data_IF_998944343409
#
_entry.id   IF_998944343409
#
_cell.length_a   1.000
_cell.length_b   1.000
_cell.length_c   1.000
_cell.angle_alpha   90.00
_cell.angle_beta   90.00
_cell.angle_gamma   90.00
#
_symmetry.space_group_name_H-M   'P 1'
#
loop_
_entity.id
_entity.type
_entity.pdbx_description
1 polymer ?
#
# COMPACT_ATOMS: atom_id res chain seq x y z
N UNK A 1 -25.80 50.28 -16.72
CA UNK A 1 -25.44 49.25 -15.98
C UNK A 1 -26.70 48.34 -15.55
N UNK A 2 -26.58 47.11 -15.45
CA UNK A 2 -27.90 46.31 -14.50
C UNK A 2 -27.32 46.48 -12.96
N UNK A 3 -28.09 46.78 -12.53
CA UNK A 3 -28.06 46.44 -10.88
C UNK A 3 -28.60 44.76 -10.30
N UNK A 4 -27.46 44.61 -9.45
CA UNK A 4 -27.87 43.89 -8.58
C UNK A 4 -28.93 43.34 -8.10
N UNK A 5 -30.26 44.39 -8.01
CA UNK A 5 -31.30 44.79 -7.06
C UNK A 5 -32.67 44.23 -8.32
N UNK A 6 -32.09 44.73 -9.59
CA UNK A 6 -32.96 44.32 -10.52
C UNK A 6 -32.73 42.84 -11.55
N UNK A 7 -31.32 42.17 -11.34
CA UNK A 7 -31.46 40.99 -11.77
C UNK A 7 -32.16 40.63 -10.51
N UNK A 8 -32.19 40.41 -8.93
CA UNK A 8 -33.17 39.52 -8.43
C UNK A 8 -34.33 40.03 -8.26
N UNK A 9 -34.76 41.28 -8.52
CA UNK A 9 -35.91 41.04 -8.99
C UNK A 9 -36.90 40.25 -10.19
N UNK A 10 -35.81 40.34 -11.47
CA UNK A 10 -36.37 39.82 -12.89
C UNK A 10 -36.37 38.33 -12.62
N UNK A 11 -35.38 38.07 -11.64
CA UNK A 11 -35.34 36.38 -11.00
C UNK A 11 -36.32 35.98 -10.44
N UNK A 12 -36.79 36.53 -9.27
CA UNK A 12 -38.11 36.07 -8.41
C UNK A 12 -39.20 36.67 -9.30
N UNK A 13 -39.55 37.11 -10.34
CA UNK A 13 -40.35 37.39 -11.40
C UNK A 13 -40.79 36.24 -12.14
N UNK A 14 -39.18 35.80 -13.00
CA UNK A 14 -38.97 35.10 -13.33
C UNK A 14 -39.78 33.29 -12.92
N UNK A 15 -39.51 33.19 -11.47
CA UNK A 15 -39.61 32.33 -10.55
C UNK A 15 -41.22 32.04 -10.39
N UNK A 16 -41.80 33.26 -10.05
CA UNK A 16 -43.17 33.37 -9.71
C UNK A 16 -44.25 33.12 -11.02
N UNK A 17 -43.95 32.73 -12.07
CA UNK A 17 -44.51 32.81 -13.00
C UNK A 17 -45.03 31.07 -13.25
N UNK A 18 -46.71 31.09 -13.68
CA UNK A 18 -47.14 29.74 -13.02
C UNK A 18 -46.26 29.01 -14.47
N UNK A 19 -46.49 27.61 -15.25
CA UNK A 19 -46.27 26.99 -16.05
C UNK A 19 -47.26 27.01 -17.05
N UNK A 20 -47.00 27.42 -18.37
CA UNK A 20 -48.10 27.55 -19.40
C UNK A 20 -48.62 26.54 -19.76
N UNK A 21 -50.11 26.57 -20.47
CA UNK A 21 -50.76 25.03 -20.31
C UNK A 21 -50.14 23.90 -21.43
N UNK A 22 -49.85 22.67 -20.30
CA UNK A 22 -49.02 21.56 -21.62
C UNK A 22 -47.46 21.98 -21.15
N UNK A 23 -46.52 22.55 -20.70
CA UNK A 23 -45.53 23.29 -20.87
C UNK A 23 -44.58 22.79 -19.48
N UNK A 24 -43.02 23.11 -19.36
CA UNK A 24 -42.61 22.76 -18.55
C UNK A 24 -42.48 24.74 -17.87
N UNK A 25 -42.46 24.71 -16.29
CA UNK A 25 -42.23 25.91 -15.90
C UNK A 25 -41.19 26.45 -16.56
N UNK A 26 -41.19 27.77 -16.82
CA UNK A 26 -39.56 28.43 -17.29
C UNK A 26 -38.60 28.79 -16.14
N UNK A 27 -37.59 28.09 -16.30
CA UNK A 27 -35.92 28.11 -15.60
C UNK A 27 -35.56 29.54 -15.12
N UNK A 28 -34.70 29.75 -14.49
CA UNK A 28 -34.08 31.08 -14.00
C UNK A 28 -32.76 31.06 -14.27
N UNK A 29 -32.56 31.69 -15.85
CA UNK A 29 -31.12 31.45 -16.41
C UNK A 29 -30.90 33.48 -16.36
N UNK A 30 -29.41 33.28 -16.73
CA UNK A 30 -28.93 33.86 -17.60
C UNK A 30 -29.33 34.61 -18.81
N UNK A 31 -29.99 34.03 -19.80
CA UNK A 31 -31.09 34.36 -20.59
C UNK A 31 -31.75 34.62 -20.42
N UNK A 32 -33.01 33.77 -19.99
CA UNK A 32 -34.46 33.98 -19.24
C UNK A 32 -34.08 35.89 -18.35
N UNK A 33 -33.15 36.20 -17.29
CA UNK A 33 -33.55 37.30 -17.00
C UNK A 33 -32.89 38.70 -17.48
N UNK A 34 -31.53 37.72 -18.66
CA UNK A 34 -31.37 39.30 -19.90
C UNK A 34 -32.65 39.40 -20.49
N UNK A 35 -33.20 38.31 -21.10
CA UNK A 35 -34.79 38.69 -21.62
C UNK A 35 -35.55 39.16 -21.16
N UNK A 36 -35.84 39.38 -19.65
CA UNK A 36 -36.99 39.74 -19.02
C UNK A 36 -36.08 41.41 -18.36
N UNK A 37 -34.99 41.52 -18.37
CA UNK A 37 -34.70 42.92 -18.81
C UNK A 37 -33.97 43.50 -19.78
N UNK A 38 -34.37 42.96 -20.78
CA UNK A 38 -34.43 43.52 -22.26
C UNK A 38 -33.29 44.21 -22.63
N UNK A 39 -32.16 43.36 -22.38
CA UNK A 39 -30.66 43.76 -22.30
C UNK A 39 -29.76 43.07 -21.08
N UNK A 40 -28.56 43.34 -21.44
CA UNK A 40 -27.23 43.80 -20.31
C UNK A 40 -26.17 42.66 -20.89
N UNK A 41 -25.22 43.14 -20.02
CA UNK A 41 -23.83 42.41 -20.21
C UNK A 41 -24.19 40.86 -18.96
N UNK A 42 -23.53 39.52 -20.08
CA UNK A 42 -23.80 38.11 -19.36
C UNK A 42 -22.61 38.13 -18.01
N UNK A 43 -21.95 39.16 -17.74
CA UNK A 43 -21.12 39.19 -16.64
C UNK A 43 -21.91 39.75 -15.82
N UNK A 44 -22.39 41.31 -15.89
CA UNK A 44 -23.15 41.61 -14.73
C UNK A 44 -24.24 40.53 -14.07
N UNK A 45 -24.93 40.23 -15.11
CA UNK A 45 -26.01 39.13 -14.84
C UNK A 45 -25.67 38.27 -13.64
N UNK A 46 -24.87 37.09 -14.14
CA UNK A 46 -24.49 36.23 -13.69
C UNK A 46 -23.74 36.00 -12.49
N UNK A 47 -23.31 36.75 -11.87
CA UNK A 47 -22.54 36.84 -10.49
C UNK A 47 -23.80 37.04 -9.46
N UNK A 48 -24.36 38.30 -9.92
CA UNK A 48 -25.75 38.64 -9.08
C UNK A 48 -26.68 37.48 -9.14
N UNK A 49 -26.99 36.55 -9.80
CA UNK A 49 -27.88 35.96 -10.33
C UNK A 49 -27.45 34.88 -9.48
N UNK A 50 -26.33 34.51 -9.72
CA UNK A 50 -25.37 32.93 -9.00
C UNK A 50 -25.83 33.19 -7.61
N UNK A 51 -25.87 34.40 -6.84
CA UNK A 51 -25.99 35.07 -5.45
C UNK A 51 -27.61 34.67 -5.26
N UNK A 52 -28.14 35.13 -5.90
CA UNK A 52 -29.67 35.15 -5.84
C UNK A 52 -29.93 33.06 -5.17
N UNK A 53 -29.56 33.09 -6.29
CA UNK A 53 -29.89 31.42 -6.50
C UNK A 53 -29.14 30.05 -4.95
N UNK A 54 -27.96 30.86 -5.00
CA UNK A 54 -27.80 30.27 -3.29
C UNK A 54 -28.95 30.71 -2.11
N UNK A 55 -29.04 32.35 -2.09
CA UNK A 55 -29.84 32.23 -0.81
C UNK A 55 -30.96 32.06 -0.70
N UNK A 56 -31.68 31.98 -2.07
CA UNK A 56 -33.53 31.02 -2.16
C UNK A 56 -33.39 29.73 -2.69
N UNK A 57 -32.30 28.92 -1.88
CA UNK A 57 -32.40 27.39 -2.31
C UNK A 57 -32.55 26.95 -3.85
N UNK A 58 -32.24 27.74 -4.65
CA UNK A 58 -32.90 27.73 -6.05
C UNK A 58 -32.63 26.73 -7.07
N UNK A 59 -33.20 25.27 -6.94
CA UNK A 59 -33.18 23.90 -7.11
C UNK A 59 -34.55 23.67 -8.69
N UNK A 60 -34.11 24.16 -9.88
CA UNK A 60 -34.88 24.16 -11.01
C UNK A 60 -35.34 22.16 -11.13
N UNK A 61 -34.44 21.28 -10.93
CA UNK A 61 -35.04 19.71 -11.05
C UNK A 61 -36.17 19.25 -9.70
N UNK A 62 -36.17 20.14 -8.93
CA UNK A 62 -36.81 20.22 -7.57
C UNK A 62 -38.25 20.65 -7.64
N UNK A 63 -37.73 22.25 -8.21
CA UNK A 63 -39.27 23.07 -8.53
C UNK A 63 -40.29 22.35 -10.19
N UNK A 64 -39.38 21.87 -10.83
CA UNK A 64 -39.84 21.00 -11.99
C UNK A 64 -40.88 19.82 -11.64
N UNK A 65 -40.20 19.24 -10.79
CA UNK A 65 -41.50 17.80 -10.84
C UNK A 65 -42.38 18.06 -9.61
N UNK A 66 -42.45 19.52 -9.05
CA UNK A 66 -44.38 19.94 -8.20
C UNK A 66 -44.01 18.99 -6.91
N UNK A 67 -43.30 18.50 -6.13
CA UNK A 67 -42.88 18.06 -5.21
C UNK A 67 -43.18 18.69 -4.19
N UNK A 68 -44.17 18.19 -3.42
CA UNK A 68 -44.55 18.95 -2.20
C UNK A 68 -43.17 19.18 -0.92
N UNK A 69 -43.18 20.39 -0.74
CA UNK A 69 -41.78 20.57 0.37
C UNK A 69 -41.36 19.57 1.37
N UNK A 70 -42.34 19.22 2.11
CA UNK A 70 -42.05 17.69 2.94
C UNK A 70 -41.20 16.41 2.40
N UNK A 71 -41.53 16.08 0.89
CA UNK A 71 -41.22 15.31 0.05
C UNK A 71 -39.93 15.68 0.01
N UNK A 72 -39.56 16.66 -0.14
CA UNK A 72 -38.22 16.95 -0.63
C UNK A 72 -37.04 16.52 0.39
N UNK A 73 -37.15 17.61 1.71
CA UNK A 73 -36.71 17.51 2.64
C UNK A 73 -36.44 16.00 3.71
N UNK A 74 -37.27 14.72 3.53
CA UNK A 74 -37.03 13.55 3.43
C UNK A 74 -36.64 13.09 3.04
N UNK A 75 -36.72 13.32 1.10
CA UNK A 75 -35.62 12.50 0.68
C UNK A 75 -34.63 13.21 0.77
N UNK A 76 -33.60 13.94 1.15
CA UNK A 76 -32.69 14.93 1.11
C UNK A 76 -31.78 14.24 2.42
N UNK A 77 -32.68 14.06 3.78
CA UNK A 77 -32.67 13.02 4.77
C UNK A 77 -32.05 11.90 4.40
N UNK A 78 -32.92 11.07 3.55
CA UNK A 78 -32.77 9.44 3.12
C UNK A 78 -31.75 9.24 2.25
N UNK A 79 -31.36 10.39 1.33
CA UNK A 79 -30.32 10.54 0.88
C UNK A 79 -28.80 10.43 1.39
N UNK A 80 -29.36 11.41 2.53
CA UNK A 80 -27.59 11.59 3.52
C UNK A 80 -27.30 10.73 3.99
N UNK A 81 -28.63 9.96 4.94
CA UNK A 81 -28.63 8.71 5.44
C UNK A 81 -27.79 7.66 4.76
N UNK A 82 -28.43 7.62 3.46
CA UNK A 82 -28.10 6.37 2.63
C UNK A 82 -26.60 6.21 2.09
N UNK A 83 -26.32 8.02 2.37
CA UNK A 83 -24.49 8.23 1.52
C UNK A 83 -23.59 8.36 3.39
N UNK A 84 -24.45 8.13 4.15
CA UNK A 84 -23.60 7.88 5.26
C UNK A 84 -22.97 6.73 5.51
N UNK A 85 -24.11 5.54 5.55
CA UNK A 85 -23.99 3.99 5.26
C UNK A 85 -23.70 3.50 4.52
N UNK A 86 -23.31 3.70 3.24
CA UNK A 86 -22.62 3.49 2.20
C UNK A 86 -21.06 3.99 2.54
N UNK A 87 -20.35 5.02 3.10
CA UNK A 87 -19.59 5.35 3.58
C UNK A 87 -19.08 4.71 4.94
N UNK A 88 -19.97 3.76 5.94
CA UNK A 88 -19.81 3.35 6.71
C UNK A 88 -19.07 1.54 6.13
N UNK A 89 -20.35 1.07 5.50
CA UNK A 89 -19.57 -0.24 4.79
C UNK A 89 -18.41 0.01 3.97
N UNK A 90 -18.32 0.66 3.10
CA UNK A 90 -17.03 0.74 2.30
C UNK A 90 -16.12 0.86 3.63
N UNK A 91 -15.60 1.42 4.90
CA UNK A 91 -14.57 1.83 5.59
C UNK A 91 -14.64 -0.40 6.60
N UNK A 92 -15.44 -0.17 6.35
CA UNK A 92 -15.90 -1.95 7.02
C UNK A 92 -15.60 -2.73 5.94
N UNK A 93 -15.49 -2.64 4.89
CA UNK A 93 -14.82 -3.57 3.72
C UNK A 93 -13.63 -3.33 3.70
N UNK A 94 -12.99 -2.14 3.75
CA UNK A 94 -11.74 -1.89 4.01
C UNK A 94 -10.19 -2.11 4.73
N UNK A 95 -11.89 -2.29 5.89
CA UNK A 95 -10.88 -3.00 7.27
C UNK A 95 -10.80 -3.94 6.97
N UNK A 96 -11.89 -5.05 6.64
CA UNK A 96 -11.67 -6.83 6.77
C UNK A 96 -10.68 -6.92 5.35
N UNK A 97 -10.79 -5.78 4.03
CA UNK A 97 -9.30 -6.27 3.48
C UNK A 97 -7.93 -5.83 4.17
N UNK A 98 -7.73 -5.03 5.21
CA UNK A 98 -6.46 -5.49 5.87
C UNK A 98 -6.18 -6.59 6.83
N UNK A 99 -7.42 -7.00 7.03
CA UNK A 99 -7.31 -7.95 7.96
C UNK A 99 -7.25 -9.30 7.19
N UNK A 100 -7.75 -9.77 6.17
CA UNK A 100 -7.28 -10.36 5.40
C UNK A 100 -6.09 -10.64 4.43
N UNK A 101 -5.17 -9.25 4.21
CA UNK A 101 -3.78 -8.97 3.79
C UNK A 101 -2.89 -9.65 4.76
N UNK A 102 -3.17 -8.98 6.04
CA UNK A 102 -2.36 -9.72 7.17
C UNK A 102 -2.84 -10.62 7.86
N UNK A 103 -3.41 -12.00 7.58
CA UNK A 103 -3.81 -13.19 7.47
C UNK A 103 -3.17 -13.51 6.80
N UNK A 104 -3.15 -13.54 5.63
CA UNK A 104 -2.66 -14.08 4.34
C UNK A 104 -0.72 -13.38 4.72
N UNK A 105 -0.40 -12.96 5.33
CA UNK A 105 0.91 -12.57 5.56
C UNK A 105 1.81 -13.37 6.76
N UNK A 106 0.88 -13.64 7.63
CA UNK A 106 1.06 -14.63 8.41
C UNK A 106 1.34 -15.84 8.47
N UNK A 107 -0.15 -16.50 7.35
CA UNK A 107 0.06 -17.68 6.57
C UNK A 107 1.24 -17.96 6.05
N UNK A 108 1.64 -16.90 5.04
CA UNK A 108 3.21 -16.64 4.80
C UNK A 108 4.50 -16.90 5.21
N UNK A 109 4.29 -16.30 6.53
CA UNK A 109 5.44 -16.45 7.18
C UNK A 109 5.80 -17.52 7.87
N UNK A 110 4.40 -18.05 8.25
CA UNK A 110 4.59 -19.73 8.99
C UNK A 110 4.73 -20.88 7.75
N UNK A 111 4.55 -20.70 6.28
CA UNK A 111 4.92 -21.47 5.52
C UNK A 111 6.63 -21.13 5.42
N UNK A 112 6.91 -20.03 5.26
CA UNK A 112 8.59 -19.91 4.94
C UNK A 112 9.56 -20.33 6.36
N UNK A 113 8.87 -20.34 7.57
CA UNK A 113 9.27 -20.80 9.20
C UNK A 113 9.44 -22.31 9.21
N UNK A 114 8.46 -23.20 8.78
CA UNK A 114 8.44 -23.75 8.39
C UNK A 114 9.31 -24.79 7.18
N UNK A 115 9.39 -24.41 5.84
CA UNK A 115 10.53 -24.31 4.77
C UNK A 115 11.79 -24.41 5.61
N UNK A 116 12.04 -23.25 6.32
CA UNK A 116 13.58 -23.28 7.10
C UNK A 116 13.72 -24.24 7.86
N UNK A 117 12.93 -24.73 8.82
CA UNK A 117 13.30 -25.77 9.68
C UNK A 117 13.45 -26.75 9.13
N UNK A 118 12.78 -27.31 7.79
CA UNK A 118 13.15 -28.34 6.68
C UNK A 118 14.18 -28.36 6.26
N UNK A 119 14.50 -26.78 6.03
CA UNK A 119 16.32 -26.83 5.34
C UNK A 119 17.19 -27.45 6.38
N UNK A 120 16.91 -26.91 7.64
CA UNK A 120 18.01 -26.66 8.54
C UNK A 120 18.15 -28.19 8.96
N UNK A 121 16.71 -29.03 8.72
CA UNK A 121 16.63 -30.41 9.37
C UNK A 121 17.30 -31.38 7.75
N UNK A 122 17.35 -30.75 7.28
CA UNK A 122 18.20 -31.33 5.68
C UNK A 122 19.80 -31.29 5.99
N UNK A 123 20.30 -29.78 6.42
CA UNK A 123 21.82 -30.13 6.61
C UNK A 123 21.99 -30.54 7.54
N UNK A 124 21.25 -30.68 8.77
CA UNK A 124 21.92 -31.71 9.55
C UNK A 124 22.06 -33.31 9.12
N UNK A 125 21.24 -33.61 8.45
CA UNK A 125 21.29 -34.86 7.91
C UNK A 125 22.67 -34.80 6.86
N UNK A 126 22.39 -33.67 6.00
CA UNK A 126 23.89 -33.61 4.87
C UNK A 126 24.82 -33.71 5.72
N UNK A 127 25.44 -33.25 7.06
CA UNK A 127 26.54 -32.66 7.65
C UNK A 127 26.84 -34.32 8.59
N UNK A 128 25.38 -34.97 9.36
CA UNK A 128 25.49 -36.71 10.00
C UNK A 128 26.17 -37.86 8.46
N UNK A 129 25.67 -37.24 7.10
CA UNK A 129 26.28 -37.86 6.24
C UNK A 129 27.34 -38.22 5.57
N UNK A 130 27.93 -36.75 5.62
CA UNK A 130 29.51 -36.39 5.26
C UNK A 130 30.18 -36.91 6.52
N UNK A 131 29.80 -36.90 7.74
CA UNK A 131 30.49 -37.36 8.75
C UNK A 131 30.33 -39.02 8.71
N UNK A 132 29.66 -39.37 8.29
CA UNK A 132 29.55 -41.10 8.28
C UNK A 132 30.31 -41.06 7.01
N UNK A 133 30.43 -40.65 6.08
CA UNK A 133 31.23 -40.37 4.52
C UNK A 133 32.93 -40.74 4.81
N UNK A 134 33.22 -39.76 5.73
CA UNK A 134 34.18 -39.55 6.08
C UNK A 134 34.88 -39.99 7.11
N UNK A 135 34.22 -40.95 7.94
CA UNK A 135 34.40 -42.00 8.64
C UNK A 135 34.66 -43.70 7.79
N UNK A 136 33.49 -43.31 7.23
CA UNK A 136 33.94 -44.72 5.68
C UNK A 136 34.95 -44.39 4.81
N UNK A 137 35.38 -43.45 4.37
CA UNK A 137 36.65 -43.00 3.65
C UNK A 137 37.92 -43.34 4.65
N UNK A 138 37.70 -43.15 5.65
CA UNK A 138 38.80 -43.48 6.83
C UNK A 138 39.53 -44.42 7.41
N UNK A 139 37.57 -45.26 7.25
CA UNK A 139 37.69 -46.68 6.98
C UNK A 139 37.85 -47.48 5.80
N UNK A 140 37.99 -47.39 4.91
CA UNK A 140 38.13 -47.35 3.74
C UNK A 140 39.46 -47.29 2.78
N UNK A 141 39.91 -47.12 3.29
CA UNK A 141 41.90 -47.31 3.23
C UNK A 141 41.72 -48.65 3.30
N UNK A 142 41.11 -49.53 3.75
CA UNK A 142 40.28 -50.71 3.11
C UNK A 142 39.26 -50.74 2.12
N UNK A 143 39.35 -50.93 1.42
CA UNK A 143 37.91 -51.20 0.02
C UNK A 143 36.68 -52.33 0.69
N UNK A 144 35.56 -52.66 -0.11
CA UNK A 144 34.68 -51.72 -0.43
C UNK A 144 33.67 -51.69 -0.01
N UNK A 145 32.25 -50.75 -0.19
CA UNK A 145 31.37 -50.57 -0.51
C UNK A 145 30.25 -51.99 -0.43
N UNK A 146 29.17 -51.62 0.25
CA UNK A 146 27.85 -52.22 -0.23
C UNK A 146 26.46 -51.58 0.71
N UNK A 147 25.42 -50.87 0.92
CA UNK A 147 24.57 -51.05 -0.03
C UNK A 147 23.08 -50.26 0.35
N UNK A 148 22.72 -50.07 -1.28
CA UNK A 148 21.46 -49.03 -1.12
C UNK A 148 20.17 -49.46 -0.63
N UNK A 149 19.70 -49.65 0.95
CA UNK A 149 18.28 -49.78 0.89
C UNK A 149 17.57 -48.96 0.49
N UNK A 150 16.49 -49.57 -0.20
CA UNK A 150 15.30 -48.57 -1.20
C UNK A 150 14.09 -47.80 0.02
N UNK A 151 14.01 -46.86 -0.16
CA UNK A 151 12.86 -46.38 1.11
C UNK A 151 11.48 -46.45 0.15
N UNK A 152 10.61 -46.91 0.43
CA UNK A 152 9.42 -47.42 0.50
C UNK A 152 8.42 -46.12 -0.24
N UNK A 153 7.16 -46.41 -1.34
CA UNK A 153 6.72 -45.46 -2.27
C UNK A 153 5.70 -44.51 -2.19
N UNK A 154 5.39 -44.13 -0.99
CA UNK A 154 3.85 -43.13 -0.73
C UNK A 154 4.44 -41.99 -0.47
N UNK A 155 5.68 -41.18 -0.40
CA UNK A 155 5.35 -39.89 -0.28
C UNK A 155 5.98 -39.12 -1.87
N UNK A 156 6.27 -40.20 -2.63
CA UNK A 156 6.67 -39.36 -3.95
C UNK A 156 5.23 -39.00 -4.63
N UNK A 157 3.86 -39.36 -4.17
CA UNK A 157 2.66 -38.51 -4.40
C UNK A 157 2.44 -37.59 -4.63
N UNK A 158 2.16 -37.15 -3.26
CA UNK A 158 2.04 -35.91 -2.88
C UNK A 158 3.20 -34.74 -3.16
N UNK A 159 4.16 -35.17 -2.81
CA UNK A 159 5.49 -34.03 -3.33
C UNK A 159 5.22 -33.82 -4.86
N UNK A 160 4.88 -35.17 -5.77
CA UNK A 160 4.73 -34.71 -7.07
C UNK A 160 3.49 -33.74 -7.31
N UNK A 161 2.66 -33.91 -6.57
CA UNK A 161 1.44 -32.74 -6.80
C UNK A 161 1.67 -31.22 -6.37
N UNK A 162 2.00 -31.17 -5.64
CA UNK A 162 3.03 -29.89 -5.26
C UNK A 162 3.72 -29.51 -5.44
N UNK A 163 4.49 -30.35 -6.66
CA UNK A 163 5.51 -29.72 -7.74
C UNK A 163 4.47 -29.08 -8.77
N UNK A 164 3.65 -30.23 -9.07
CA UNK A 164 2.92 -29.68 -10.35
C UNK A 164 2.19 -28.45 -10.11
N UNK A 165 1.76 -28.36 -8.90
CA UNK A 165 1.24 -27.04 -8.82
C UNK A 165 1.60 -25.82 -8.73
N UNK A 166 2.95 -26.01 -7.73
CA UNK A 166 4.02 -24.88 -7.89
C UNK A 166 4.66 -24.31 -9.30
N UNK A 167 4.59 -25.70 -10.21
CA UNK A 167 5.11 -25.09 -11.69
C UNK A 167 3.94 -24.70 -12.03
N UNK A 168 2.27 -24.76 -12.32
CA UNK A 168 1.66 -23.91 -12.40
C UNK A 168 1.71 -22.90 -12.04
N UNK A 169 1.68 -22.88 -10.94
CA UNK A 169 1.64 -21.71 -10.39
C UNK A 169 2.90 -20.61 -10.81
N UNK A 170 3.70 -21.28 -10.82
CA UNK A 170 5.15 -20.03 -11.84
C UNK A 170 5.12 -19.72 -13.09
N UNK A 171 4.52 -21.12 -14.37
CA UNK A 171 3.83 -20.27 -14.97
C UNK A 171 2.70 -19.41 -15.37
N UNK A 172 1.76 -19.90 -14.51
CA UNK A 172 0.91 -18.52 -14.86
C UNK A 172 1.03 -16.98 -14.24
N UNK A 173 2.55 -17.20 -13.30
CA UNK A 173 2.87 -15.94 -12.59
C UNK A 173 3.94 -15.42 -13.91
N UNK A 174 4.78 -16.34 -14.57
CA UNK A 174 5.22 -15.56 -15.74
C UNK A 174 4.47 -15.28 -16.97
N UNK A 175 3.54 -15.81 -16.75
CA UNK A 175 2.20 -15.31 -17.97
C UNK A 175 1.69 -14.68 -17.56
N UNK A 176 1.51 -14.03 -16.40
CA UNK A 176 0.88 -12.98 -15.65
C UNK A 176 2.04 -12.21 -16.06
N UNK A 177 3.39 -11.84 -15.82
CA UNK A 177 4.42 -10.80 -15.72
C UNK A 177 4.85 -10.23 -17.09
N UNK A 178 4.91 -11.30 -18.26
CA UNK A 178 4.73 -10.96 -19.19
C UNK A 178 3.58 -10.24 -20.25
N UNK A 179 2.17 -10.26 -19.49
CA UNK A 179 1.04 -9.68 -19.95
C UNK A 179 0.98 -8.64 -19.87
N UNK A 180 2.04 -8.35 -18.11
CA UNK A 180 1.76 -6.97 -17.74
C UNK A 180 3.31 -5.95 -18.74
N UNK A 181 3.90 -6.97 -18.81
CA UNK A 181 5.33 -6.21 -19.62
C UNK A 181 4.71 -5.66 -20.78
N UNK A 182 3.66 -6.36 -21.64
CA UNK A 182 3.06 -6.48 -23.09
C UNK A 182 1.78 -4.58 -22.52
N UNK A 183 1.38 -4.84 -21.38
CA UNK A 183 0.05 -3.80 -21.06
C UNK A 183 1.19 -2.16 -20.84
N UNK A 184 2.16 -2.70 -20.37
CA UNK A 184 3.01 -1.30 -20.32
C UNK A 184 3.41 -1.07 -21.76
N UNK A 185 4.16 -1.86 -22.20
CA UNK A 185 4.52 -1.28 -23.67
C UNK A 185 3.41 -0.75 -24.40
N UNK A 186 2.41 -0.91 -24.57
CA UNK A 186 1.00 -0.50 -24.99
C UNK A 186 1.06 0.69 -24.43
N UNK A 187 0.98 1.00 -22.74
CA UNK A 187 0.47 2.24 -22.12
C UNK A 187 1.43 2.95 -22.85
N UNK A 188 2.79 3.12 -22.74
CA UNK A 188 3.88 3.93 -23.36
C UNK A 188 3.67 4.23 -24.05
N UNK A 189 3.54 3.49 -25.28
CA UNK A 189 3.34 3.60 -26.93
C UNK A 189 2.39 4.87 -26.46
N UNK A 190 1.21 4.32 -26.02
CA UNK A 190 -0.57 5.45 -26.35
C UNK A 190 0.19 6.96 -25.77
N UNK A 191 1.09 6.74 -24.51
CA UNK A 191 1.65 8.60 -23.94
C UNK A 191 2.54 9.06 -24.61
N UNK A 192 2.97 8.45 -25.44
CA UNK A 192 4.31 9.06 -26.56
C UNK A 192 3.20 9.45 -27.66
N UNK A 193 2.37 8.85 -28.28
CA UNK A 193 1.72 9.10 -29.06
C UNK A 193 0.61 10.64 -29.33
N UNK A 194 0.03 10.98 -27.75
CA UNK A 194 -0.89 11.09 -27.31
C UNK A 194 -0.57 12.49 -25.95
N UNK A 195 0.62 12.45 -25.57
CA UNK A 195 0.91 12.53 -24.35
C UNK A 195 -0.25 12.51 -22.87
N UNK A 196 -0.02 13.14 -22.02
CA UNK A 196 -0.66 13.14 -20.53
C UNK A 196 -2.35 12.99 -20.76
N UNK A 197 -2.74 11.48 -20.16
CA UNK A 197 -4.09 11.22 -20.47
C UNK A 197 -5.08 10.76 -19.53
N UNK A 198 -6.31 10.92 -19.37
CA UNK A 198 -6.68 10.02 -18.14
C UNK A 198 -7.26 8.44 -18.20
N UNK A 199 -7.21 7.59 -17.25
CA UNK A 199 -7.28 6.05 -17.57
C UNK A 199 -8.40 5.49 -18.44
N UNK A 200 -9.47 6.56 -18.64
CA UNK A 200 -10.01 5.92 -19.92
C UNK A 200 -9.92 6.23 -20.96
N UNK A 201 -9.37 7.33 -21.67
CA UNK A 201 -8.62 7.22 -22.81
C UNK A 201 -7.57 6.80 -23.23
N UNK A 202 -6.34 6.42 -22.02
CA UNK A 202 -5.46 4.86 -21.94
C UNK A 202 -5.97 3.37 -22.41
N UNK A 203 -7.08 3.37 -21.66
CA UNK A 203 -7.76 2.13 -21.60
C UNK A 203 -8.18 2.02 -23.30
N UNK A 204 -9.01 3.09 -24.03
CA UNK A 204 -9.42 2.86 -25.18
C UNK A 204 -8.15 3.07 -26.28
N UNK A 205 -7.03 3.79 -25.92
CA UNK A 205 -5.86 3.53 -26.91
C UNK A 205 -5.20 1.64 -26.70
N UNK A 206 -5.60 1.46 -25.52
CA UNK A 206 -4.90 0.28 -25.55
C UNK A 206 -5.64 -0.77 -26.68
N UNK A 207 -5.13 -1.38 -27.11
CA UNK A 207 -5.30 -3.47 -28.33
C UNK A 207 -6.44 -4.03 -27.95
N UNK A 208 -7.92 -4.01 -28.93
CA UNK A 208 -8.05 -5.09 -28.59
C UNK A 208 -8.04 -6.39 -28.43
N UNK A 209 -6.73 -6.76 -28.89
CA UNK A 209 -6.42 -8.08 -28.93
C UNK A 209 -5.75 -8.29 -27.16
N UNK A 210 -4.83 -7.48 -26.36
CA UNK A 210 -4.57 -6.93 -24.99
C UNK A 210 -6.05 -7.29 -23.98
N UNK A 211 -6.91 -6.56 -24.38
CA UNK A 211 -8.42 -6.19 -23.75
C UNK A 211 -8.92 -7.64 -23.71
N UNK A 212 -8.98 -8.25 -24.55
CA UNK A 212 -9.22 -9.80 -24.59
C UNK A 212 -8.52 -11.25 -24.32
N UNK A 213 -7.46 -10.65 -24.33
CA UNK A 213 -6.27 -11.83 -23.76
C UNK A 213 -6.36 -11.55 -21.90
N UNK A 214 -6.44 -10.13 -21.62
CA UNK A 214 -6.85 -9.39 -19.77
C UNK A 214 -7.65 -11.12 -19.58
N UNK A 215 -9.04 -11.05 -20.35
CA UNK A 215 -10.31 -12.00 -19.68
C UNK A 215 -9.54 -13.07 -20.03
N UNK A 216 -8.92 -14.29 -20.75
CA UNK A 216 -8.32 -15.62 -20.64
C UNK A 216 -7.08 -15.67 -19.75
N UNK A 217 -6.36 -14.76 -19.07
CA UNK A 217 -5.57 -14.75 -17.96
C UNK A 217 -5.98 -14.43 -16.87
N UNK A 218 -7.00 -14.27 -16.84
CA UNK A 218 -7.83 -14.34 -15.39
C UNK A 218 -7.67 -12.69 -15.00
N UNK A 219 -7.13 -11.89 -15.90
CA UNK A 219 -7.06 -10.34 -15.04
C UNK A 219 -7.57 -9.49 -16.41
N UNK A 220 -8.78 -9.20 -16.13
CA UNK A 220 -9.73 -8.24 -16.68
C UNK A 220 -8.95 -6.97 -16.67
N UNK A 221 -8.50 -6.66 -17.86
CA UNK A 221 -8.41 -5.16 -18.15
C UNK A 221 -9.39 -4.08 -18.03
N UNK A 222 -9.95 -3.83 -16.70
CA UNK A 222 -10.89 -2.80 -16.54
C UNK A 222 -10.60 -1.45 -16.40
N UNK A 223 -10.74 -0.35 -16.38
CA UNK A 223 -10.43 1.28 -16.49
C UNK A 223 -9.58 1.23 -14.38
N UNK A 224 -10.32 0.72 -13.73
CA UNK A 224 -10.30 0.77 -12.28
C UNK A 224 -9.02 -0.20 -11.77
N UNK A 225 -8.43 -1.50 -13.04
CA UNK A 225 -7.83 -2.24 -12.74
C UNK A 225 -6.72 -2.01 -13.14
N UNK A 226 -6.40 -0.66 -14.35
CA UNK A 226 -5.18 -0.29 -15.38
C UNK A 226 -5.31 0.83 -14.49
N UNK A 227 -5.68 1.89 -13.91
CA UNK A 227 -5.56 2.74 -12.82
C UNK A 227 -4.46 2.03 -11.75
N UNK A 228 -4.86 0.97 -10.83
CA UNK A 228 -4.56 0.48 -9.35
C UNK A 228 -3.14 0.17 -10.18
N UNK A 229 -2.64 -0.28 -11.24
CA UNK A 229 -1.67 -0.88 -12.23
C UNK A 229 -0.68 0.36 -12.26
N UNK A 230 -1.31 1.34 -12.83
CA UNK A 230 -0.10 2.77 -13.30
C UNK A 230 0.11 2.94 -12.17
N UNK A 231 -1.05 3.73 -10.87
CA UNK A 231 -0.45 3.88 -9.49
C UNK A 231 0.53 3.05 -8.85
N UNK A 232 0.55 2.14 -8.88
CA UNK A 232 1.61 1.18 -8.45
C UNK A 232 2.94 1.12 -8.81
N UNK A 233 2.70 1.32 -9.98
CA UNK A 233 4.11 1.77 -11.28
C UNK A 233 4.66 3.28 -10.94
N UNK A 234 3.74 4.49 -10.75
CA UNK A 234 3.97 5.21 -10.19
C UNK A 234 4.90 5.82 -8.95
N UNK A 235 4.47 4.97 -7.56
CA UNK A 235 4.81 4.63 -6.60
C UNK A 235 6.10 3.99 -6.59
N UNK A 236 6.45 3.04 -7.52
CA UNK A 236 7.53 2.05 -7.43
C UNK A 236 9.03 2.92 -8.11
N UNK A 237 8.53 4.00 -8.52
CA UNK A 237 9.59 4.57 -10.06
C UNK A 237 9.91 4.56 -11.06
N UNK A 238 8.55 3.64 -11.78
CA UNK A 238 8.94 2.99 -13.00
C UNK A 238 8.68 3.72 -14.23
N UNK A 239 9.12 5.14 -13.98
CA UNK A 239 9.22 6.04 -15.09
C UNK A 239 7.56 7.25 -15.37
N UNK A 240 6.39 6.50 -14.49
CA UNK A 240 4.97 7.27 -15.05
C UNK A 240 5.15 8.22 -13.84
N UNK A 241 4.33 9.26 -13.61
CA UNK A 241 3.63 10.27 -13.01
C UNK A 241 2.11 10.69 -13.54
N UNK A 242 1.63 10.79 -11.85
CA UNK A 242 0.33 11.25 -12.07
C UNK A 242 0.10 12.84 -11.98
N UNK A 243 -0.78 13.17 -12.45
CA UNK A 243 -0.63 14.47 -12.64
C UNK A 243 -2.50 15.26 -12.91
N UNK A 244 -2.88 15.55 -11.52
CA UNK A 244 -4.25 16.21 -11.85
C UNK A 244 -5.24 15.17 -12.47
N UNK A 245 -4.65 13.92 -12.06
CA UNK A 245 -5.57 12.77 -12.62
C UNK A 245 -5.91 11.93 -14.02
N UNK A 246 -4.49 12.75 -14.17
CA UNK A 246 -3.80 11.98 -15.70
C UNK A 246 -2.31 11.65 -15.77
N UNK A 247 -2.21 10.25 -16.21
CA UNK A 247 -1.34 9.86 -15.92
C UNK A 247 -0.30 10.07 -17.34
N UNK A 248 1.14 10.62 -17.34
CA UNK A 248 1.98 10.95 -18.32
C UNK A 248 3.91 10.14 -18.00
N UNK A 249 4.51 10.21 -18.65
CA UNK A 249 6.05 9.60 -18.70
C UNK A 249 6.67 10.68 -17.44
N UNK A 250 7.29 10.03 -17.05
CA UNK A 250 8.07 10.92 -16.32
C UNK A 250 8.60 11.60 -16.98
N UNK A 251 9.01 12.82 -17.13
CA UNK A 251 10.28 14.35 -17.57
C UNK A 251 11.45 13.29 -17.22
N UNK A 252 12.60 13.07 -17.78
CA UNK A 252 14.14 12.55 -17.23
C UNK A 252 14.30 14.03 -16.14
N UNK A 253 14.49 13.75 -14.98
CA UNK A 253 14.92 14.67 -14.17
C UNK A 253 16.21 15.47 -14.39
N UNK A 254 15.76 16.58 -14.62
CA UNK A 254 17.29 17.28 -15.05
C UNK A 254 17.66 16.45 -13.70
N UNK A 255 19.32 16.53 -14.13
CA UNK A 255 20.56 16.61 -13.17
C UNK A 255 21.06 18.06 -13.05
N UNK A 256 20.40 18.16 -11.91
CA UNK A 256 21.19 19.35 -11.00
C UNK A 256 22.39 19.96 -11.63
N UNK A 257 22.63 20.70 -12.84
CA UNK A 257 23.52 21.65 -13.57
C UNK A 257 24.55 21.98 -12.32
N UNK A 258 25.87 21.76 -12.72
CA UNK A 258 27.07 22.54 -12.16
C UNK A 258 26.86 23.36 -10.48
N UNK A 259 26.83 22.63 -9.19
CA UNK A 259 27.33 23.69 -8.82
C UNK A 259 29.19 23.69 -8.59
N UNK A 260 29.54 25.29 -8.24
CA UNK A 260 31.10 24.98 -8.22
C UNK A 260 31.91 23.97 -7.98
N UNK A 261 32.81 23.58 -8.82
CA UNK A 261 33.95 22.62 -8.53
C UNK A 261 34.61 22.38 -7.06
N UNK A 262 34.34 21.40 -6.79
CA UNK A 262 35.70 20.87 -5.73
C UNK A 262 36.82 21.70 -5.33
N UNK A 263 37.58 22.47 -4.82
CA UNK A 263 39.12 22.52 -4.86
C UNK A 263 39.25 21.21 -4.06
N UNK A 264 40.50 20.83 -4.98
CA UNK A 264 41.48 19.81 -4.60
C UNK A 264 42.15 20.72 -3.40
N UNK A 265 42.18 19.89 -2.02
CA UNK A 265 43.46 20.95 -0.95
C UNK A 265 43.00 21.15 0.31
N UNK A 266 42.61 19.89 1.09
CA UNK A 266 42.59 20.06 2.69
C UNK A 266 42.56 18.57 2.56
N UNK A 267 43.49 17.67 3.55
CA UNK A 267 43.80 16.57 3.77
C UNK A 267 42.60 16.15 4.73
N UNK A 268 41.08 15.09 4.43
CA UNK A 268 40.47 14.89 5.11
C UNK A 268 41.15 13.80 6.35
N UNK A 269 40.60 14.29 7.49
CA UNK A 269 41.27 13.29 8.82
C UNK A 269 40.94 11.57 8.57
N UNK A 270 41.64 10.92 8.91
CA UNK A 270 41.33 9.23 8.43
C UNK A 270 40.58 8.98 9.76
N UNK A 271 39.07 8.77 8.92
CA UNK A 271 38.54 7.97 9.96
C UNK A 271 38.58 6.71 10.47
N UNK A 272 38.99 6.86 11.68
CA UNK A 272 39.38 5.46 12.34
C UNK A 272 38.42 4.24 11.64
N UNK A 273 39.59 3.76 11.14
CA UNK A 273 38.64 1.84 10.61
C UNK A 273 37.84 1.28 11.92
N UNK A 274 36.58 1.96 12.23
CA UNK A 274 35.54 1.14 12.70
C UNK A 274 34.87 0.03 12.08
N UNK A 275 35.35 -0.90 11.84
CA UNK A 275 34.63 -2.29 11.45
C UNK A 275 33.52 -1.75 10.81
N UNK A 276 33.30 -1.79 9.65
CA UNK A 276 32.61 -1.80 8.26
C UNK A 276 31.50 -3.43 8.19
N UNK A 277 31.09 -3.60 9.04
CA UNK A 277 29.78 -4.62 9.03
C UNK A 277 28.56 -4.45 8.11
N UNK A 278 28.89 -4.52 6.97
CA UNK A 278 27.60 -4.58 6.12
C UNK A 278 26.83 -5.80 6.33
N UNK A 279 25.98 -5.47 7.33
CA UNK A 279 25.00 -5.87 7.79
C UNK A 279 23.86 -6.25 7.55
N UNK A 280 23.18 -7.15 6.66
CA UNK A 280 22.25 -7.54 6.30
C UNK A 280 20.73 -6.92 6.93
N UNK A 281 19.70 -6.46 6.50
CA UNK A 281 18.54 -5.82 6.79
C UNK A 281 18.05 -6.10 8.39
N UNK A 282 18.21 -7.84 7.82
CA UNK A 282 17.34 -8.73 9.14
C UNK A 282 18.70 -8.98 10.52
N UNK A 283 19.94 -9.64 9.85
CA UNK A 283 21.14 -9.28 11.10
C UNK A 283 20.92 -7.97 11.96
N UNK A 284 20.89 -7.12 11.31
CA UNK A 284 20.77 -5.27 11.75
C UNK A 284 19.55 -5.58 13.03
N UNK A 285 18.33 -5.58 12.69
CA UNK A 285 17.28 -5.64 13.10
C UNK A 285 17.51 -6.76 14.67
N UNK A 286 17.72 -7.88 14.43
CA UNK A 286 18.15 -8.81 15.40
C UNK A 286 19.16 -8.55 16.48
N UNK A 287 20.04 -7.73 16.01
CA UNK A 287 21.27 -7.07 16.81
C UNK A 287 20.76 -5.91 17.35
N UNK A 288 19.98 -5.16 16.69
CA UNK A 288 18.95 -4.12 17.36
C UNK A 288 17.95 -4.42 18.57
N UNK A 289 17.39 -5.70 18.35
CA UNK A 289 16.43 -6.01 19.70
C UNK A 289 16.99 -6.53 20.31
N UNK A 290 18.30 -7.22 19.78
CA UNK A 290 18.99 -7.72 21.25
C UNK A 290 19.95 -6.89 22.16
N UNK A 291 20.00 -5.37 22.10
CA UNK A 291 20.31 -4.32 22.73
C UNK A 291 19.38 -3.71 23.46
N UNK A 292 18.48 -3.94 22.60
CA UNK A 292 16.45 -3.38 23.46
C UNK A 292 16.63 -4.28 24.56
N UNK A 293 16.84 -5.78 24.84
CA UNK A 293 16.62 -6.51 25.47
C UNK A 293 17.33 -6.37 27.07
N UNK A 294 18.89 -6.39 25.66
CA UNK A 294 19.97 -6.21 27.11
C UNK A 294 19.84 -4.71 27.90
N UNK A 295 19.24 -3.62 27.25
CA UNK A 295 18.96 -2.64 28.26
C UNK A 295 17.59 -2.13 29.17
N UNK A 296 16.77 -3.36 28.48
CA UNK A 296 15.70 -3.43 29.50
C UNK A 296 16.21 -4.18 30.32
N UNK A 297 16.59 -5.24 30.06
CA UNK A 297 17.37 -6.54 30.92
C UNK A 297 18.69 -5.79 32.55
N UNK A 298 18.93 -4.89 31.76
CA UNK A 298 19.78 -3.68 33.04
C UNK A 298 18.86 -2.60 33.49
N UNK A 299 18.13 -1.93 33.29
CA UNK A 299 17.57 -0.86 33.62
C UNK A 299 16.17 -0.90 33.80
N UNK A 300 15.63 -2.21 33.86
CA UNK A 300 13.99 -2.54 34.06
C UNK A 300 13.03 -1.92 33.41
N UNK A 301 11.64 -1.94 33.59
CA UNK A 301 10.93 -1.59 32.63
C UNK A 301 10.34 -0.04 32.02
N UNK A 302 10.92 0.20 31.22
CA UNK A 302 10.84 1.78 30.15
C UNK A 302 9.83 1.43 29.40
N UNK A 303 9.51 2.77 29.09
CA UNK A 303 8.32 3.35 27.79
C UNK A 303 9.34 3.25 26.45
N UNK A 304 9.16 2.87 25.26
CA UNK A 304 9.70 3.00 23.96
C UNK A 304 10.14 4.22 23.91
N UNK A 305 9.58 5.68 24.24
CA UNK A 305 10.75 6.93 24.42
C UNK A 305 11.97 6.66 24.72
N UNK A 306 11.69 6.70 26.27
CA UNK A 306 13.23 6.20 26.71
C UNK A 306 13.79 4.97 26.56
N UNK A 307 12.82 3.90 26.00
CA UNK A 307 13.93 2.77 25.60
C UNK A 307 15.08 3.65 23.99
N UNK A 308 14.30 4.33 23.40
CA UNK A 308 15.32 4.95 22.44
C UNK A 308 16.27 6.36 22.94
N UNK A 309 15.80 7.31 23.93
CA UNK A 309 16.46 7.85 24.23
C UNK A 309 17.81 7.49 24.97
N UNK A 310 18.20 6.39 25.72
CA UNK A 310 18.31 5.60 26.33
C UNK A 310 19.58 4.65 25.26
N UNK A 311 19.01 4.22 24.22
CA UNK A 311 20.10 3.26 23.57
C UNK A 311 20.69 4.08 23.06
N UNK A 312 22.16 3.30 22.87
CA UNK A 312 23.04 4.19 21.92
C UNK A 312 22.67 4.63 20.37
N UNK A 313 22.93 6.15 20.23
CA UNK A 313 22.70 6.60 19.22
C UNK A 313 23.33 6.32 17.77
N UNK A 314 24.59 5.64 17.79
CA UNK A 314 24.84 4.83 16.53
C UNK A 314 23.67 3.78 16.14
N UNK A 315 22.72 2.76 16.84
CA UNK A 315 21.57 2.11 16.71
C UNK A 315 20.50 2.87 15.94
N UNK A 316 20.44 4.04 16.23
CA UNK A 316 19.31 5.10 15.38
C UNK A 316 19.46 5.64 14.42
N UNK A 317 20.95 5.86 14.21
CA UNK A 317 21.56 6.69 13.28
C UNK A 317 21.68 5.51 11.78
N UNK A 318 22.16 4.47 12.19
CA UNK A 318 21.82 2.93 11.68
C UNK A 318 20.77 2.83 10.92
N UNK A 319 19.46 2.58 12.08
CA UNK A 319 18.26 2.44 11.19
C UNK A 319 17.82 3.54 10.39
N UNK A 320 18.32 4.47 10.09
CA UNK A 320 17.88 5.13 8.68
C UNK A 320 18.30 4.40 7.35
N UNK A 321 19.15 3.80 7.69
CA UNK A 321 19.63 3.01 6.08
C UNK A 321 18.86 2.08 5.82
N UNK A 322 17.58 1.56 7.19
CA UNK A 322 16.52 0.85 6.57
C UNK A 322 15.46 1.57 6.58
N UNK A 323 15.09 1.41 7.79
CA UNK A 323 13.81 2.10 8.13
C UNK A 323 14.19 3.00 9.12
N UNK A 324 14.01 3.95 9.02
CA UNK A 324 14.15 5.13 10.33
C UNK A 324 12.99 4.52 11.62
N UNK A 325 14.08 3.94 13.27
CA UNK A 325 13.24 3.93 13.91
C UNK A 325 12.25 5.26 14.74
N UNK A 326 11.05 4.45 15.27
CA UNK A 326 10.77 5.93 16.26
C UNK A 326 9.61 5.29 17.18
N UNK A 327 9.53 6.04 18.11
CA UNK A 327 8.94 5.25 19.43
C UNK A 327 7.55 4.68 19.33
N UNK A 328 6.63 4.98 17.83
CA UNK A 328 5.46 3.96 17.59
C UNK A 328 5.89 2.86 17.19
N UNK A 329 6.73 2.70 16.03
CA UNK A 329 7.65 1.69 14.96
C UNK A 329 8.01 0.93 16.41
N UNK A 330 8.78 0.76 17.23
CA UNK A 330 9.47 0.61 18.34
C UNK A 330 8.36 -0.36 19.08
N UNK A 331 7.14 0.65 19.42
CA UNK A 331 5.92 -0.20 20.22
C UNK A 331 5.21 -1.44 19.47
N UNK A 332 5.18 -1.21 18.53
CA UNK A 332 4.69 -2.16 17.31
C UNK A 332 5.69 -3.19 17.03
N UNK A 333 6.82 -2.93 16.79
CA UNK A 333 8.11 -3.96 16.72
C UNK A 333 8.36 -5.16 17.99
N UNK A 334 7.65 -4.40 19.13
CA UNK A 334 8.16 -5.00 20.58
C UNK A 334 6.96 -5.83 20.74
N UNK A 335 5.66 -5.36 20.12
CA UNK A 335 3.98 -6.16 20.86
C UNK A 335 4.00 -7.28 19.59
N UNK A 336 4.69 -7.25 18.52
CA UNK A 336 4.60 -8.27 17.52
C UNK A 336 5.69 -9.87 18.34
N UNK A 337 6.70 -9.16 18.92
CA UNK A 337 7.66 -10.05 19.76
C UNK A 337 7.38 -10.58 20.74
N UNK A 338 6.27 -10.27 21.57
CA UNK A 338 5.79 -10.30 22.67
C UNK A 338 4.73 -11.68 22.07
N UNK A 339 4.04 -11.23 21.14
CA UNK A 339 3.00 -12.01 20.06
C UNK A 339 4.04 -13.62 19.84
N UNK A 340 5.00 -13.22 19.41
CA UNK A 340 5.32 -14.20 18.61
C UNK A 340 6.48 -14.97 19.88
N UNK A 341 5.96 -14.86 20.99
CA UNK A 341 6.81 -15.60 22.51
C UNK A 341 8.21 -15.28 22.77
N UNK A 342 8.77 -14.09 22.77
CA UNK A 342 9.92 -13.83 22.15
C UNK A 342 10.21 -12.77 24.11
N UNK A 343 11.04 -13.05 24.45
CA UNK A 343 11.19 -12.69 25.98
C UNK A 343 11.28 -11.40 26.33
N UNK A 344 9.77 -10.85 26.01
CA UNK A 344 9.20 -9.03 26.08
C UNK A 344 8.04 -9.44 26.57
N UNK A 345 7.87 -8.65 27.74
CA UNK A 345 6.19 -8.33 28.08
C UNK A 345 5.80 -7.04 28.74
N UNK A 346 4.74 -6.48 28.05
CA UNK A 346 4.05 -5.10 28.17
C UNK A 346 3.52 -5.56 29.70
N UNK A 347 3.98 -4.11 30.54
CA UNK A 347 3.27 -3.77 31.62
C UNK A 347 2.25 -2.91 31.57
N UNK A 348 1.30 -2.50 32.53
CA UNK A 348 0.84 -1.31 32.55
C UNK A 348 1.40 0.05 32.27
N UNK A 349 0.46 1.27 31.17
CA UNK A 349 1.44 2.46 30.87
C UNK A 349 2.17 1.80 29.99
N UNK A 350 1.89 1.19 29.22
CA UNK A 350 3.08 1.13 27.75
C UNK A 350 4.46 1.32 28.14
N UNK A 351 5.18 0.23 29.09
CA UNK A 351 6.20 -0.33 29.85
C UNK A 351 6.31 -1.24 28.78
N UNK A 352 7.45 -1.83 28.51
CA UNK A 352 8.29 -3.14 27.97
C UNK A 352 8.97 -3.48 29.20
N UNK A 353 9.01 -4.58 29.42
CA UNK A 353 9.96 -5.57 30.34
C UNK A 353 10.90 -6.28 29.27
N UNK A 354 12.12 -6.79 30.05
CA UNK A 354 12.48 -7.92 29.27
C UNK A 354 12.16 -9.28 30.19
N UNK A 355 12.17 -9.75 29.74
CA UNK A 355 12.21 -11.65 30.38
C UNK A 355 13.32 -11.71 30.68
N UNK A 356 14.00 -11.90 31.52
CA UNK A 356 15.26 -12.48 31.84
C UNK A 356 15.05 -14.26 32.34
N UNK A 357 16.17 -14.64 31.76
CA UNK A 357 16.78 -16.42 31.89
C UNK A 357 17.55 -16.06 32.09
N UNK A 358 18.12 -17.88 32.64
CA UNK A 358 19.37 -17.83 33.42
C UNK A 358 20.54 -17.79 31.93
N UNK A 359 20.05 -17.45 30.86
CA UNK A 359 21.25 -17.00 29.81
C UNK A 359 20.89 -15.69 29.17
N UNK A 360 21.36 -14.91 29.30
CA UNK A 360 21.83 -13.94 27.83
C UNK A 360 21.02 -13.93 26.29
N UNK A 361 19.79 -13.30 26.27
CA UNK A 361 19.34 -13.87 25.00
C UNK A 361 19.95 -13.66 23.62
N UNK A 362 19.80 -14.34 22.61
CA UNK A 362 20.59 -14.66 21.59
C UNK A 362 20.62 -13.83 20.73
N UNK A 363 18.99 -13.03 20.61
CA UNK A 363 18.15 -12.13 19.55
C UNK A 363 17.10 -12.81 18.68
N UNK A 364 17.11 -14.25 19.32
CA UNK A 364 16.02 -15.11 18.30
C UNK A 364 15.48 -15.91 18.83
N UNK A 365 15.73 -16.55 19.91
CA UNK A 365 14.74 -17.95 20.23
C UNK A 365 13.43 -17.24 21.18
N UNK A 366 12.68 -17.88 21.27
CA UNK A 366 11.26 -17.90 22.13
C UNK A 366 11.75 -18.55 23.53
N UNK A 367 11.03 -18.08 24.66
CA UNK A 367 11.58 -18.21 26.02
C UNK A 367 10.03 -19.60 25.87
N UNK A 368 11.21 -20.23 26.96
CA UNK A 368 10.89 -22.11 27.07
C UNK A 368 9.56 -21.78 27.94
N UNK A 369 8.04 -22.04 27.95
CA UNK A 369 7.00 -21.65 28.81
C UNK A 369 6.38 -21.01 28.66
N UNK A 370 6.62 -19.69 27.59
CA UNK A 370 5.37 -18.83 27.21
C UNK A 370 4.69 -19.24 26.31
N UNK A 371 3.04 -19.84 26.54
CA UNK A 371 2.23 -20.13 25.75
C UNK A 371 1.96 -18.70 24.85
N UNK A 372 1.81 -19.30 23.83
CA UNK A 372 1.11 -18.55 22.30
C UNK A 372 0.05 -18.13 22.68
N UNK A 373 -0.50 -17.48 23.23
CA UNK A 373 -1.88 -16.39 23.39
C UNK A 373 -2.68 -16.64 21.83
N UNK A 374 -2.85 -17.63 21.93
CA UNK A 374 -4.07 -17.56 20.20
C UNK A 374 -4.49 -17.29 20.42
#
# INVERSE_FOLDING_TARGET
MVTENEVRAAAARIRARPAPAGGLKERVSVRSVRRELGGGSFGDIAKPLAKWKAEEDYHPAVEQADLPEAFGKRLTILARDLLEQARIEATRERLSDFDEVERRRERHEEILAEAAAQVDHLEDKVAALQSELDRLRSAGDGAPAAGAAAAPPTAASSAARGFVDALTGRKLAREADAFWAEVRDAVEAAMRERGSMPVHAIYRALPASLRQRGESVGFPLTPAWLRYHLLRMAETGGGLTEIDGRFGLAEPRPEPRDGPEPRDDLPTPPVPAGESLETGKRRFWRRFVREVHDLLAREGPLTAEKILERLDPKWIGASERFQRITPGRLRYKLRGRIEEGRPFQELQGERFAAVTGERPWDGESAMPGMARNG
#
